data_IF_487408557816
#
_entry.id   IF_487408557816
#
_cell.length_a   1.000
_cell.length_b   1.000
_cell.length_c   1.000
_cell.angle_alpha   90.00
_cell.angle_beta   90.00
_cell.angle_gamma   90.00
#
_symmetry.space_group_name_H-M   'P 1'
#
loop_
_entity.id
_entity.type
_entity.pdbx_description
1 polymer ?
#
# COMPACT_ATOMS: atom_id res chain seq x y z
N UNK A 1 -12.12 -4.48 43.47
CA UNK A 1 -12.09 -3.72 42.44
C UNK A 1 -11.69 -2.32 42.36
N UNK A 2 -10.61 -2.34 42.72
CA UNK A 2 -9.35 -0.94 42.79
C UNK A 2 -8.94 -1.29 41.59
N UNK A 3 -7.92 -3.00 41.85
CA UNK A 3 -7.37 -3.07 40.95
C UNK A 3 -8.16 -3.22 39.00
N UNK A 4 -9.03 -3.09 38.64
CA UNK A 4 -9.79 -3.37 37.55
C UNK A 4 -9.99 -1.96 37.06
N UNK A 5 -10.14 -0.78 38.37
CA UNK A 5 -9.94 0.55 37.46
C UNK A 5 -8.51 1.68 37.30
N UNK A 6 -7.52 0.80 38.12
CA UNK A 6 -6.56 0.48 37.33
C UNK A 6 -5.89 0.42 36.43
N UNK A 7 -6.11 -0.74 36.24
CA UNK A 7 -5.89 -1.77 34.64
C UNK A 7 -6.95 -0.87 33.41
N UNK A 8 -8.31 -0.45 33.78
CA UNK A 8 -8.73 0.41 33.04
C UNK A 8 -8.32 1.77 32.58
N UNK A 9 -7.64 2.14 33.63
CA UNK A 9 -7.37 4.23 33.77
C UNK A 9 -6.04 3.72 32.54
N UNK A 10 -4.79 2.28 32.40
CA UNK A 10 -4.31 2.22 31.93
C UNK A 10 -3.89 1.73 30.27
N UNK A 11 -5.37 1.65 29.87
CA UNK A 11 -5.58 1.09 28.78
C UNK A 11 -6.05 1.94 27.87
N UNK A 12 -7.14 3.20 28.34
CA UNK A 12 -7.46 4.61 27.66
C UNK A 12 -6.03 5.40 27.66
N UNK A 13 -5.10 5.14 27.80
CA UNK A 13 -3.89 6.05 27.86
C UNK A 13 -3.17 5.73 26.52
N UNK A 14 -3.32 4.46 25.74
CA UNK A 14 -2.56 4.39 24.61
C UNK A 14 -3.42 5.15 23.42
N UNK A 15 -4.46 5.68 23.76
CA UNK A 15 -5.26 6.53 22.25
C UNK A 15 -4.86 8.24 21.85
N UNK A 16 -3.57 8.27 22.56
CA UNK A 16 -2.97 10.03 22.32
C UNK A 16 -2.61 9.83 20.96
N UNK A 17 -2.13 8.50 20.37
CA UNK A 17 -0.81 8.21 19.36
C UNK A 17 -1.89 7.88 17.79
N UNK A 18 -2.51 8.86 17.70
CA UNK A 18 -3.35 9.13 16.43
C UNK A 18 -2.34 10.25 15.79
N UNK A 19 -0.99 10.06 15.73
CA UNK A 19 -0.07 10.61 14.94
C UNK A 19 -0.25 11.19 13.42
N UNK A 20 -0.70 12.00 13.20
CA UNK A 20 -0.92 12.28 11.77
C UNK A 20 0.64 12.05 11.08
N UNK A 21 1.31 11.51 10.14
CA UNK A 21 2.56 11.59 9.53
C UNK A 21 2.64 12.99 9.35
N UNK A 22 3.76 13.60 9.84
CA UNK A 22 4.28 15.32 9.48
C UNK A 22 5.16 14.94 8.34
N UNK A 23 5.58 14.38 7.77
CA UNK A 23 6.33 14.12 6.57
C UNK A 23 5.66 13.23 5.19
N UNK A 24 4.40 13.77 5.43
CA UNK A 24 3.58 12.90 4.21
C UNK A 24 2.50 14.26 3.78
N UNK A 25 2.19 14.16 2.48
CA UNK A 25 1.27 15.52 2.36
C UNK A 25 -0.26 14.96 2.72
N UNK A 26 -0.43 16.28 3.70
CA UNK A 26 -1.68 16.98 4.48
C UNK A 26 -2.91 17.21 3.26
N UNK A 27 -3.61 16.51 3.04
CA UNK A 27 -5.09 17.30 2.02
C UNK A 27 -5.13 19.28 2.50
N UNK A 28 -4.48 19.62 3.57
CA UNK A 28 -4.58 20.98 4.05
C UNK A 28 -3.52 21.50 3.26
N UNK A 29 -2.25 21.08 3.43
CA UNK A 29 -1.25 21.69 2.51
C UNK A 29 -1.00 20.72 0.97
N UNK A 30 -1.56 22.13 -0.09
CA UNK A 30 -1.39 21.87 -1.66
C UNK A 30 -0.25 22.47 -1.81
N UNK A 31 1.00 22.25 -1.19
CA UNK A 31 2.43 22.80 -1.75
C UNK A 31 2.31 22.01 -3.31
N UNK A 32 3.47 22.30 -4.19
CA UNK A 32 4.09 21.86 -5.26
C UNK A 32 4.67 20.29 -4.82
N UNK A 33 4.43 19.56 -5.59
CA UNK A 33 5.50 18.53 -5.34
C UNK A 33 6.78 18.70 -5.78
N UNK A 34 7.58 18.16 -4.76
CA UNK A 34 9.29 18.95 -4.93
C UNK A 34 9.66 17.45 -5.01
N UNK A 35 10.12 17.62 -6.47
CA UNK A 35 11.06 16.54 -7.27
C UNK A 35 12.25 16.25 -6.89
N UNK A 36 12.75 16.54 -5.31
CA UNK A 36 14.01 16.66 -4.68
C UNK A 36 13.97 15.72 -3.75
N UNK A 37 12.46 15.68 -3.33
CA UNK A 37 12.15 14.66 -1.93
C UNK A 37 12.06 13.37 -2.46
N UNK A 38 12.61 12.54 -1.73
CA UNK A 38 12.99 11.09 -2.32
C UNK A 38 11.52 10.58 -2.41
N UNK A 39 10.64 10.66 -1.11
CA UNK A 39 9.09 10.59 -0.69
C UNK A 39 8.22 10.65 -1.88
N UNK A 40 8.20 12.07 -2.44
CA UNK A 40 7.86 12.59 -3.37
C UNK A 40 7.93 11.79 -4.48
N UNK A 41 9.34 11.57 -5.13
CA UNK A 41 9.58 10.79 -6.20
C UNK A 41 9.10 9.35 -6.44
N UNK A 42 9.21 8.61 -5.43
CA UNK A 42 8.50 7.33 -4.47
C UNK A 42 7.42 6.73 -5.09
N UNK A 43 6.53 8.24 -4.42
CA UNK A 43 4.90 7.51 -4.18
C UNK A 43 4.48 8.59 -6.08
N UNK A 44 5.03 9.27 -6.59
CA UNK A 44 4.24 9.87 -7.54
C UNK A 44 4.50 9.29 -8.91
N UNK A 45 5.86 8.59 -8.50
CA UNK A 45 6.38 8.73 -9.83
C UNK A 45 6.95 6.58 -10.00
N UNK A 46 7.22 6.61 -8.77
CA UNK A 46 7.74 4.77 -9.09
C UNK A 46 6.83 4.15 -8.86
N UNK A 47 5.60 4.29 -7.53
CA UNK A 47 4.78 3.25 -7.20
C UNK A 47 3.69 3.32 -8.65
N UNK A 48 3.59 4.29 -9.44
CA UNK A 48 2.23 4.55 -10.78
C UNK A 48 3.41 3.30 -11.66
N UNK A 49 4.84 3.60 -11.50
CA UNK A 49 5.29 2.80 -12.77
C UNK A 49 5.44 0.93 -12.27
N UNK A 50 5.74 0.88 -10.92
CA UNK A 50 5.38 -0.45 -10.14
C UNK A 50 4.12 -0.86 -10.83
N UNK A 51 3.06 -0.03 -10.68
CA UNK A 51 1.65 -1.01 -10.96
C UNK A 51 1.73 -1.39 -12.34
N UNK A 52 1.94 -0.51 -12.93
CA UNK A 52 1.83 -0.98 -14.68
C UNK A 52 2.90 -2.08 -15.06
N UNK A 53 4.07 -1.89 -14.35
CA UNK A 53 4.92 -3.15 -14.59
C UNK A 53 4.26 -4.77 -14.12
N UNK A 54 3.74 -4.07 -12.91
CA UNK A 54 3.15 -6.03 -12.20
C UNK A 54 1.65 -6.05 -12.72
N UNK A 55 1.28 -5.31 -13.34
CA UNK A 55 -0.16 -5.57 -14.12
C UNK A 55 0.59 -6.21 -15.87
N UNK A 56 1.64 -5.86 -16.35
CA UNK A 56 2.24 -6.38 -17.32
C UNK A 56 2.56 -8.09 -17.28
N UNK A 57 2.94 -7.89 -16.36
CA UNK A 57 3.95 -9.14 -15.82
C UNK A 57 2.50 -10.13 -15.11
N UNK A 58 1.54 -9.94 -14.57
CA UNK A 58 0.60 -10.48 -14.04
C UNK A 58 -0.44 -10.75 -15.42
N UNK A 59 -1.03 -10.09 -16.12
CA UNK A 59 -1.40 -10.17 -17.85
C UNK A 59 -0.48 -11.36 -18.59
N UNK A 60 0.71 -11.10 -18.37
CA UNK A 60 1.30 -12.50 -19.21
C UNK A 60 1.17 -13.74 -18.58
N UNK A 61 1.23 -14.02 -17.72
CA UNK A 61 0.92 -14.97 -16.66
C UNK A 61 -0.77 -16.31 -17.18
N UNK A 62 -1.69 -15.05 -16.95
CA UNK A 62 -2.63 -15.67 -17.36
C UNK A 62 -2.71 -15.92 -18.84
N UNK A 63 -1.90 -15.41 -19.57
CA UNK A 63 -1.90 -15.54 -21.09
C UNK A 63 -1.46 -16.70 -21.01
N UNK A 64 -0.50 -17.36 -20.39
CA UNK A 64 0.44 -18.40 -20.20
C UNK A 64 -0.37 -19.87 -19.76
N UNK A 65 -1.16 -19.44 -18.73
CA UNK A 65 -2.56 -21.02 -18.28
C UNK A 65 -3.14 -20.84 -19.37
N UNK A 66 -3.41 -20.03 -19.81
CA UNK A 66 -4.70 -20.33 -20.98
C UNK A 66 -3.95 -20.98 -22.29
N UNK A 67 -3.07 -20.79 -22.53
CA UNK A 67 -2.60 -21.54 -23.97
C UNK A 67 -1.88 -23.25 -23.31
N UNK A 68 -1.31 -23.34 -22.57
CA UNK A 68 -1.00 -24.80 -21.48
C UNK A 68 -2.34 -25.49 -21.02
N UNK A 69 -3.83 -25.12 -21.11
CA UNK A 69 -5.33 -25.43 -21.30
C UNK A 69 -5.40 -26.41 -22.14
N UNK A 70 -5.38 -25.20 -23.42
CA UNK A 70 -5.85 -25.25 -24.55
C UNK A 70 -4.81 -26.38 -25.15
N UNK A 71 -3.51 -26.60 -24.85
CA UNK A 71 -2.42 -27.43 -25.42
C UNK A 71 -2.52 -28.58 -24.72
N UNK A 72 -3.82 -28.95 -23.72
CA UNK A 72 -3.97 -30.25 -22.67
C UNK A 72 -4.66 -30.84 -23.37
N UNK A 73 -6.05 -30.01 -23.92
CA UNK A 73 -7.39 -30.11 -24.51
C UNK A 73 -6.90 -31.14 -26.09
N UNK A 74 -6.27 -30.16 -27.26
CA UNK A 74 -5.86 -30.86 -28.27
C UNK A 74 -5.09 -31.94 -28.03
N UNK A 75 -4.29 -32.41 -27.21
CA UNK A 75 -3.87 -33.57 -27.05
C UNK A 75 -4.26 -34.95 -26.79
N UNK A 76 -5.34 -34.68 -26.46
CA UNK A 76 -6.37 -36.08 -25.63
C UNK A 76 -7.41 -36.27 -26.61
#
# INVERSE_FOLDING_TARGET
>A
MKIKLVILSLLTSLSIVAQQPTHVPSPQNNTAIDLTNWVDILIFIVLPIALILIYFLWRRQLKKEQREARNKENNN
#
